data_IF_610883867856
#
_entry.id   IF_610883867856
#
_cell.length_a   1.000
_cell.length_b   1.000
_cell.length_c   1.000
_cell.angle_alpha   90.00
_cell.angle_beta   90.00
_cell.angle_gamma   90.00
#
_symmetry.space_group_name_H-M   'P 1'
#
loop_
_entity.id
_entity.type
_entity.pdbx_description
1 polymer ?
#
# COMPACT_ATOMS: atom_id res chain seq x y z
N UNK A 1 19.50 51.42 -9.86
CA UNK A 1 18.29 50.93 -9.33
C UNK A 1 17.58 49.78 -9.64
N UNK A 2 17.55 48.83 -8.75
CA UNK A 2 16.83 47.53 -9.20
C UNK A 2 16.60 47.33 -10.59
N UNK A 3 17.37 46.26 -11.09
CA UNK A 3 16.60 45.20 -12.19
C UNK A 3 17.16 43.83 -11.78
N UNK A 4 15.83 43.26 -11.23
CA UNK A 4 15.68 41.85 -9.93
C UNK A 4 16.90 40.64 -10.60
N UNK A 5 17.24 40.59 -9.66
CA UNK A 5 17.78 38.95 -9.26
C UNK A 5 16.27 38.08 -9.00
N UNK A 6 15.94 37.55 -9.17
CA UNK A 6 14.99 36.58 -8.77
C UNK A 6 14.53 35.09 -9.71
N UNK A 7 14.57 34.14 -9.75
CA UNK A 7 14.16 33.07 -9.84
C UNK A 7 15.06 32.32 -9.38
N UNK A 8 15.29 32.14 -7.84
CA UNK A 8 14.54 30.97 -7.22
C UNK A 8 14.06 29.87 -7.80
N UNK A 9 14.94 28.87 -7.39
CA UNK A 9 15.20 27.56 -6.81
C UNK A 9 13.69 26.68 -7.21
N UNK A 10 13.32 26.41 -7.79
CA UNK A 10 12.50 25.21 -8.51
C UNK A 10 13.03 23.78 -8.38
N UNK A 11 13.64 23.71 -7.14
CA UNK A 11 14.00 22.27 -7.14
C UNK A 11 14.19 21.66 -5.63
N UNK A 12 12.95 21.63 -4.87
CA UNK A 12 12.76 21.41 -3.67
C UNK A 12 11.52 20.84 -3.09
N UNK A 13 10.83 19.50 -4.34
CA UNK A 13 9.82 19.29 -3.68
C UNK A 13 10.12 17.42 -4.12
N UNK A 14 11.11 17.04 -4.41
CA UNK A 14 11.52 15.71 -4.12
C UNK A 14 11.96 15.37 -2.91
N UNK A 15 11.04 15.19 -1.93
CA UNK A 15 11.65 14.74 -0.47
C UNK A 15 12.00 13.56 -0.63
N UNK A 16 13.28 12.98 -0.24
CA UNK A 16 14.00 12.32 -0.70
C UNK A 16 13.14 10.58 -0.52
N UNK A 17 12.79 9.65 -0.90
CA UNK A 17 12.15 8.46 -0.37
C UNK A 17 13.27 7.74 -0.99
N UNK A 18 14.80 8.29 -0.05
CA UNK A 18 15.52 7.44 -0.10
C UNK A 18 15.64 6.28 0.95
N UNK A 19 14.46 5.72 1.54
CA UNK A 19 14.85 4.91 2.10
C UNK A 19 16.12 4.07 1.43
N UNK A 20 16.92 3.51 2.24
CA UNK A 20 17.72 2.51 1.55
C UNK A 20 16.37 1.10 1.60
N UNK A 21 16.69 0.56 0.28
CA UNK A 21 15.62 -0.96 0.63
C UNK A 21 16.41 -1.90 0.33
N UNK A 22 16.75 -3.16 1.11
CA UNK A 22 15.53 -3.24 1.60
C UNK A 22 15.54 -2.53 2.83
N UNK A 23 14.31 -1.91 3.80
CA UNK A 23 14.49 -1.15 5.17
C UNK A 23 15.01 -2.39 6.18
N UNK A 24 15.06 -1.78 7.38
CA UNK A 24 15.24 -2.38 8.77
C UNK A 24 14.24 -3.23 8.92
N UNK A 25 14.06 -4.41 9.59
CA UNK A 25 12.74 -4.68 9.84
C UNK A 25 12.06 -4.43 11.27
N UNK A 26 11.30 -4.15 10.91
CA UNK A 26 9.59 -3.35 11.91
C UNK A 26 8.17 -3.89 11.81
N UNK A 27 7.75 -3.65 13.20
CA UNK A 27 6.41 -4.02 13.53
C UNK A 27 5.15 -3.87 12.12
N UNK A 28 5.83 -2.34 11.70
CA UNK A 28 4.60 -1.56 10.71
C UNK A 28 5.12 -0.33 9.87
N UNK A 29 4.90 -0.17 9.13
CA UNK A 29 5.18 0.97 8.15
C UNK A 29 3.61 1.83 7.95
N UNK A 30 3.70 3.05 7.54
CA UNK A 30 2.74 3.28 6.54
C UNK A 30 3.28 3.82 4.98
N UNK A 31 2.16 3.99 4.15
CA UNK A 31 2.22 3.69 2.82
C UNK A 31 1.00 4.62 2.52
N UNK A 32 1.46 5.78 1.39
CA UNK A 32 0.43 7.11 1.12
C UNK A 32 -0.33 6.29 -0.29
N UNK A 33 -1.27 6.84 -0.76
CA UNK A 33 -2.18 6.43 -1.70
C UNK A 33 -1.37 6.61 -3.11
N UNK A 34 -1.64 5.71 -3.72
CA UNK A 34 -0.82 5.90 -5.20
C UNK A 34 0.53 4.97 -4.67
N UNK A 35 0.82 4.00 -4.05
CA UNK A 35 2.22 3.21 -3.91
C UNK A 35 1.93 1.61 -4.51
N UNK A 36 3.11 1.25 -4.80
CA UNK A 36 3.41 -0.48 -5.06
C UNK A 36 4.38 -0.65 -3.89
N UNK A 37 4.53 -2.04 -3.40
CA UNK A 37 5.15 -1.80 -2.01
C UNK A 37 5.20 -3.82 -2.01
N UNK A 38 5.97 -4.31 -1.81
CA UNK A 38 6.33 -5.56 -1.35
C UNK A 38 7.09 -5.35 0.15
N UNK A 39 6.22 -6.27 0.64
CA UNK A 39 7.15 -6.43 2.18
C UNK A 39 7.85 -8.00 1.90
N UNK A 40 8.52 -8.14 2.99
CA UNK A 40 9.08 -9.61 3.69
C UNK A 40 9.25 -10.21 4.86
N UNK A 41 8.20 -10.50 5.29
CA UNK A 41 8.11 -10.91 6.76
C UNK A 41 9.41 -11.81 7.91
N UNK A 42 9.71 -11.91 8.80
CA UNK A 42 10.93 -11.99 10.00
C UNK A 42 9.97 -12.17 11.13
N UNK A 43 10.19 -13.85 11.14
CA UNK A 43 8.98 -13.80 12.52
C UNK A 43 9.99 -13.54 13.69
N UNK A 44 10.01 -13.04 14.57
CA UNK A 44 9.89 -12.73 15.69
C UNK A 44 9.71 -13.82 16.74
N UNK A 45 8.49 -14.77 16.45
CA UNK A 45 8.03 -15.53 17.39
C UNK A 45 7.59 -16.75 16.91
N UNK A 46 6.85 -17.46 17.56
CA UNK A 46 6.32 -18.76 16.97
C UNK A 46 5.23 -18.22 15.69
N UNK A 47 4.24 -17.19 16.06
CA UNK A 47 3.65 -16.15 15.35
C UNK A 47 3.80 -15.22 14.89
N UNK A 48 4.26 -14.41 15.29
CA UNK A 48 4.55 -13.25 15.11
C UNK A 48 5.88 -12.85 14.49
N UNK A 49 5.15 -11.47 13.33
CA UNK A 49 6.09 -11.10 12.51
C UNK A 49 6.72 -9.69 12.19
N UNK A 50 7.58 -9.01 12.49
CA UNK A 50 8.42 -7.57 11.79
C UNK A 50 8.40 -7.98 10.31
N UNK A 51 8.18 -7.02 9.64
CA UNK A 51 8.58 -6.93 8.20
C UNK A 51 9.70 -5.70 7.56
N UNK A 52 10.21 -5.91 6.08
CA UNK A 52 11.18 -5.21 6.03
C UNK A 52 10.25 -4.68 4.37
N UNK A 53 10.40 -3.64 3.40
CA UNK A 53 10.32 -2.99 2.39
C UNK A 53 11.02 -3.45 1.49
N UNK A 54 11.05 -4.39 0.78
CA UNK A 54 11.94 -4.57 -0.04
C UNK A 54 12.11 -4.08 -1.48
N UNK A 55 10.78 -3.03 -1.72
CA UNK A 55 10.34 -2.58 -2.87
C UNK A 55 9.42 -1.37 -2.39
N UNK A 56 9.23 -0.78 -3.27
CA UNK A 56 8.75 0.48 -2.92
C UNK A 56 8.37 1.37 -4.37
N UNK A 57 7.46 1.70 -4.53
CA UNK A 57 7.76 2.48 -6.02
C UNK A 57 6.05 3.27 -6.16
N UNK A 58 5.58 4.56 -6.98
CA UNK A 58 4.95 5.08 -7.18
C UNK A 58 4.05 4.28 -8.27
N UNK A 59 2.55 4.61 -8.06
CA UNK A 59 1.54 3.62 -8.59
C UNK A 59 0.41 4.36 -9.00
N UNK A 60 0.34 5.12 -10.00
CA UNK A 60 -0.84 6.48 -10.08
C UNK A 60 -2.03 5.84 -10.81
N UNK A 61 -2.09 4.22 -11.07
CA UNK A 61 -3.07 4.38 -11.93
C UNK A 61 -4.34 3.60 -11.26
N UNK A 62 -5.46 3.88 -12.19
CA UNK A 62 -6.69 3.48 -11.48
C UNK A 62 -7.05 2.12 -11.81
N UNK A 63 -7.50 1.41 -11.20
CA UNK A 63 -7.37 -0.20 -11.23
C UNK A 63 -8.85 -0.89 -11.29
N UNK A 64 -9.25 -1.77 -12.12
CA UNK A 64 -10.52 -2.40 -12.51
C UNK A 64 -10.41 -3.27 -11.34
N UNK A 65 -11.91 -3.62 -10.59
CA UNK A 65 -11.49 -4.31 -9.06
C UNK A 65 -11.91 -5.25 -9.20
N UNK A 66 -12.67 -5.55 -10.51
CA UNK A 66 -12.71 -6.78 -11.17
C UNK A 66 -12.00 -7.75 -12.16
N UNK A 67 -11.03 -6.97 -12.53
CA UNK A 67 -10.47 -7.45 -13.68
C UNK A 67 -8.75 -7.06 -13.05
N UNK A 68 -8.46 -7.04 -12.10
CA UNK A 68 -7.21 -7.21 -11.72
C UNK A 68 -6.40 -8.39 -11.45
N UNK A 69 -6.53 -9.49 -12.30
CA UNK A 69 -5.37 -11.01 -12.35
C UNK A 69 -4.12 -10.14 -12.60
N UNK A 70 -4.21 -9.49 -13.65
CA UNK A 70 -2.71 -9.31 -14.42
C UNK A 70 -1.83 -8.18 -13.50
N UNK A 71 -2.38 -7.76 -12.55
CA UNK A 71 -2.14 -6.30 -11.68
C UNK A 71 0.04 -6.61 -10.78
N UNK A 72 -0.53 -8.40 -10.69
CA UNK A 72 0.49 -9.16 -10.22
C UNK A 72 1.39 -9.44 -11.41
N UNK A 73 2.58 -10.21 -11.55
CA UNK A 73 3.27 -11.20 -11.76
C UNK A 73 2.78 -12.56 -11.36
N UNK A 74 2.87 -13.30 -12.57
CA UNK A 74 2.64 -14.91 -11.97
C UNK A 74 3.48 -15.53 -11.24
N UNK A 75 4.98 -14.95 -11.10
CA UNK A 75 6.15 -15.72 -10.94
C UNK A 75 6.68 -14.30 -10.09
N UNK A 76 6.00 -14.36 -9.01
CA UNK A 76 6.79 -13.02 -7.95
C UNK A 76 7.69 -13.35 -6.90
N UNK A 77 8.23 -12.99 -6.31
CA UNK A 77 9.47 -13.38 -5.36
C UNK A 77 8.75 -14.28 -3.96
N UNK A 78 8.86 -15.72 -3.81
CA UNK A 78 8.45 -16.48 -2.79
C UNK A 78 8.27 -15.98 -1.18
N UNK A 79 7.62 -15.55 -0.34
CA UNK A 79 7.81 -15.52 1.23
C UNK A 79 7.97 -13.98 0.96
N UNK A 80 6.98 -13.18 0.14
CA UNK A 80 6.87 -12.16 -0.14
C UNK A 80 5.37 -11.52 0.11
N UNK A 81 5.37 -10.34 0.55
CA UNK A 81 3.88 -10.04 0.14
C UNK A 81 3.29 -8.48 -0.76
N UNK A 82 3.09 -8.56 -1.87
CA UNK A 82 3.06 -7.60 -2.97
C UNK A 82 1.60 -6.24 -2.79
N UNK A 83 1.49 -5.29 -2.24
CA UNK A 83 0.68 -4.60 -2.22
C UNK A 83 0.39 -3.29 -3.15
N UNK A 84 -0.77 -3.31 -3.92
CA UNK A 84 -1.10 -1.78 -4.51
C UNK A 84 -2.34 -1.19 -3.40
N UNK A 85 -1.99 -0.01 -2.81
CA UNK A 85 -2.99 0.18 -2.01
C UNK A 85 -3.05 2.17 -3.30
N UNK A 86 -4.10 2.56 -3.96
CA UNK A 86 -4.51 2.97 -4.99
C UNK A 86 -5.96 3.04 -5.17
N UNK A 87 -6.58 3.79 -6.28
CA UNK A 87 -8.06 3.74 -6.45
C UNK A 87 -8.31 2.97 -7.16
N UNK A 88 -9.25 2.58 -7.11
CA UNK A 88 -10.07 1.32 -7.88
C UNK A 88 -11.42 1.85 -8.42
N UNK A 89 -11.68 1.38 -9.04
CA UNK A 89 -13.49 1.59 -10.16
C UNK A 89 -13.84 0.05 -10.48
N UNK A 90 -15.17 -0.01 -10.25
CA UNK A 90 -16.00 -1.57 -10.99
C UNK A 90 -16.75 -0.74 -12.37
N UNK A 91 -16.99 0.74 -12.84
CA UNK A 91 -18.00 0.97 -14.07
C UNK A 91 -17.38 0.19 -15.22
N UNK A 92 -18.40 0.08 -16.15
CA UNK A 92 -18.18 -0.56 -17.37
C UNK A 92 -18.50 1.05 -18.63
N UNK A 93 -18.89 1.60 -17.75
CA UNK A 93 -19.14 3.46 -18.67
C UNK A 93 -17.80 4.04 -18.33
N UNK A 94 -17.66 5.07 -18.89
CA UNK A 94 -16.16 5.83 -18.10
C UNK A 94 -16.84 7.31 -16.77
N UNK A 95 -18.05 7.53 -17.52
CA UNK A 95 -18.78 8.19 -16.64
C UNK A 95 -18.89 7.60 -15.18
N UNK A 96 -19.89 6.42 -15.26
CA UNK A 96 -19.50 5.34 -13.98
C UNK A 96 -18.52 4.84 -13.40
N UNK A 97 -17.29 5.48 -14.18
CA UNK A 97 -15.94 4.94 -13.68
C UNK A 97 -15.44 6.05 -12.43
N UNK A 98 -15.72 7.50 -12.83
CA UNK A 98 -15.17 8.67 -11.96
C UNK A 98 -16.12 8.87 -10.88
N UNK A 99 -17.72 8.42 -10.61
CA UNK A 99 -18.19 8.59 -9.57
C UNK A 99 -18.29 7.33 -8.93
N UNK A 100 -17.84 6.50 -9.12
CA UNK A 100 -17.66 5.30 -8.34
C UNK A 100 -16.24 4.67 -7.83
N UNK A 101 -15.33 6.11 -7.78
CA UNK A 101 -13.51 5.99 -7.00
C UNK A 101 -13.55 5.30 -6.17
N UNK A 102 -12.91 4.24 -5.77
CA UNK A 102 -13.13 3.28 -4.04
C UNK A 102 -11.44 3.56 -3.95
N UNK A 103 -11.00 3.62 -3.07
CA UNK A 103 -9.60 3.57 -2.39
C UNK A 103 -9.54 2.12 -2.23
N UNK A 104 -8.71 1.37 -2.56
CA UNK A 104 -8.35 -0.24 -2.42
C UNK A 104 -6.85 -0.41 -2.32
N UNK A 105 -6.61 -1.51 -1.48
CA UNK A 105 -5.57 -2.50 -1.16
C UNK A 105 -5.86 -3.59 -2.08
N UNK A 106 -5.20 -3.88 -2.84
CA UNK A 106 -5.10 -5.10 -3.32
C UNK A 106 -4.05 -5.59 -3.49
N UNK A 107 -3.73 -6.99 -2.93
CA UNK A 107 -2.44 -7.52 -2.12
C UNK A 107 -2.39 -9.06 -2.86
N UNK A 108 -1.17 -9.59 -3.02
CA UNK A 108 -0.66 -11.03 -3.54
C UNK A 108 -0.01 -11.32 -2.49
N UNK A 109 -0.27 -12.33 -1.33
CA UNK A 109 0.60 -13.28 -0.84
C UNK A 109 1.24 -14.33 -1.18
N UNK A 110 2.38 -14.21 -0.85
CA UNK A 110 3.21 -15.63 -1.32
C UNK A 110 3.75 -16.12 -0.55
N UNK A 111 3.32 -15.62 0.73
CA UNK A 111 4.22 -16.27 1.83
C UNK A 111 3.70 -18.27 1.82
N UNK A 112 4.02 -18.63 2.46
CA UNK A 112 2.80 -20.07 3.21
C UNK A 112 2.18 -19.93 4.25
N UNK A 113 2.32 -18.59 4.97
CA UNK A 113 1.41 -18.57 6.35
C UNK A 113 0.15 -17.50 5.60
N UNK A 114 -1.21 -17.84 5.74
CA UNK A 114 -2.57 -17.33 6.49
C UNK A 114 -1.97 -16.02 7.37
N UNK A 115 -2.43 -14.75 7.42
CA UNK A 115 -1.94 -13.86 8.43
C UNK A 115 -3.20 -13.04 8.76
N UNK A 116 -3.13 -12.77 9.89
CA UNK A 116 -3.73 -11.60 10.40
C UNK A 116 -2.92 -10.67 10.70
N UNK A 117 -3.55 -8.96 10.56
CA UNK A 117 -2.86 -7.89 10.62
C UNK A 117 -3.42 -6.69 11.37
N UNK A 118 -2.89 -5.48 11.63
CA UNK A 118 -3.61 -4.50 11.77
C UNK A 118 -3.61 -3.33 10.71
N UNK A 119 -4.69 -2.59 10.63
CA UNK A 119 -4.48 -1.66 9.23
C UNK A 119 -5.40 -0.24 10.08
N UNK A 120 -4.37 0.36 9.83
CA UNK A 120 -5.07 2.23 10.39
C UNK A 120 -4.86 2.88 9.11
N UNK A 121 -5.91 3.90 9.28
CA UNK A 121 -6.21 4.62 7.82
C UNK A 121 -6.26 6.40 8.49
N UNK A 122 -5.60 6.98 7.76
CA UNK A 122 -5.45 8.51 7.75
C UNK A 122 -6.48 8.84 6.65
N UNK A 123 -7.72 9.68 7.38
CA UNK A 123 -8.47 9.89 6.32
C UNK A 123 -8.77 11.68 5.69
N UNK A 124 -7.80 12.51 6.14
CA UNK A 124 -7.45 13.81 5.87
C UNK A 124 -5.73 13.45 5.81
N UNK A 125 -5.43 14.73 5.34
CA UNK A 125 -3.89 14.95 4.30
C UNK A 125 -2.86 15.01 5.83
N UNK A 126 -3.52 15.73 6.90
CA UNK A 126 -2.60 15.91 8.12
C UNK A 126 -3.57 15.48 9.44
N UNK A 127 -4.27 14.43 8.76
CA UNK A 127 -4.88 13.61 10.02
C UNK A 127 -4.46 12.77 11.17
N UNK A 128 -4.92 12.44 11.45
CA UNK A 128 -4.79 10.99 12.86
C UNK A 128 -4.96 9.84 12.07
N UNK A 129 -4.25 8.89 12.03
CA UNK A 129 -4.72 7.30 12.02
C UNK A 129 -5.09 6.85 12.78
N UNK A 130 -6.70 5.84 12.38
CA UNK A 130 -7.34 5.45 12.63
C UNK A 130 -7.83 3.68 12.36
N UNK A 131 -7.36 3.00 13.26
CA UNK A 131 -8.03 1.77 13.08
C UNK A 131 -9.49 1.21 12.54
N UNK A 132 -9.02 0.57 11.36
CA UNK A 132 -10.12 0.29 10.42
C UNK A 132 -10.04 -1.85 10.85
N UNK A 133 -11.20 -2.19 10.27
CA UNK A 133 -11.32 -3.59 10.29
C UNK A 133 -10.44 -4.25 8.75
N UNK A 134 -9.65 -5.29 8.81
CA UNK A 134 -9.29 -5.67 7.80
C UNK A 134 -10.03 -7.61 7.84
N UNK A 135 -9.60 -7.69 6.76
CA UNK A 135 -9.13 -9.99 6.30
C UNK A 135 -8.80 -10.80 6.97
N UNK A 136 -7.51 -9.55 6.64
CA UNK A 136 -6.02 -10.09 6.73
C UNK A 136 -5.57 -10.76 5.63
N UNK A 137 -4.95 -11.46 5.38
CA UNK A 137 -4.48 -12.38 4.36
C UNK A 137 -4.13 -13.65 4.07
N UNK A 138 -4.98 -14.72 2.96
CA UNK A 138 -4.66 -15.96 3.16
C UNK A 138 -3.28 -16.22 2.28
N UNK A 139 -2.45 -17.64 2.36
CA UNK A 139 -1.71 -18.01 1.97
C UNK A 139 -1.93 -18.22 0.20
N UNK A 140 -0.95 -18.34 -0.90
CA UNK A 140 -1.11 -18.28 -1.78
C UNK A 140 -2.62 -16.87 -2.14
N UNK A 141 -3.14 -16.33 -1.76
CA UNK A 141 -4.47 -16.00 -2.45
C UNK A 141 -3.78 -14.86 -3.04
N UNK A 142 -4.68 -13.73 -3.76
CA UNK A 142 -4.98 -13.04 -3.85
C UNK A 142 -6.65 -12.04 -3.06
N UNK A 143 -6.22 -10.74 -2.36
CA UNK A 143 -7.00 -10.20 -1.51
C UNK A 143 -6.96 -8.64 -1.85
N UNK A 144 -8.38 -8.51 -1.60
CA UNK A 144 -9.23 -6.99 -2.09
C UNK A 144 -9.64 -6.41 -0.87
N UNK A 145 -9.20 -5.14 0.05
CA UNK A 145 -9.70 -4.29 0.62
C UNK A 145 -10.14 -3.36 -0.08
N UNK A 146 -11.90 -2.35 0.42
CA UNK A 146 -11.89 -1.28 -0.41
C UNK A 146 -12.72 -0.57 0.58
N UNK A 147 -12.79 0.54 0.07
CA UNK A 147 -13.21 1.59 1.66
C UNK A 147 -14.27 3.12 0.87
N UNK A 148 -15.32 2.95 0.66
CA UNK A 148 -15.95 3.72 0.23
C UNK A 148 -15.67 6.01 0.43
N UNK A 149 -14.76 6.02 1.33
CA UNK A 149 -14.77 7.19 1.58
C UNK A 149 -12.41 7.27 1.03
N UNK A 150 -11.79 8.59 1.03
CA UNK A 150 -11.11 8.86 0.65
C UNK A 150 -9.95 8.75 2.42
N UNK A 151 -8.92 7.84 1.86
CA UNK A 151 -7.79 7.64 2.87
C UNK A 151 -6.26 7.85 1.94
N UNK A 152 -5.76 8.99 2.63
CA UNK A 152 -4.55 9.67 1.65
C UNK A 152 -3.33 8.41 2.52
N UNK A 153 -3.38 8.16 3.61
CA UNK A 153 -2.38 6.93 3.88
C UNK A 153 -2.85 6.07 4.81
N UNK A 154 -2.51 4.74 4.26
CA UNK A 154 -2.36 3.33 5.81
C UNK A 154 -1.41 2.59 6.07
N UNK A 155 -1.50 3.02 7.60
CA UNK A 155 -0.68 2.13 8.18
C UNK A 155 -1.01 0.15 8.21
N UNK A 156 -0.03 -0.39 8.25
CA UNK A 156 -0.13 -1.75 7.98
C UNK A 156 0.93 -2.54 9.56
N UNK A 157 0.63 -3.43 10.17
CA UNK A 157 1.49 -3.62 11.54
C UNK A 157 0.75 -5.00 11.79
N UNK A 158 1.81 -4.95 13.07
CA UNK A 158 1.68 -6.32 13.56
C UNK A 158 1.00 -7.57 13.19
N UNK A 159 1.88 -8.09 12.40
CA UNK A 159 1.65 -9.02 11.28
C UNK A 159 1.84 -10.46 12.25
N UNK A 160 0.53 -11.56 11.90
CA UNK A 160 0.42 -12.89 12.86
C UNK A 160 -0.15 -14.02 12.21
N UNK A 161 0.24 -15.17 12.22
CA UNK A 161 -0.21 -16.26 12.16
C UNK A 161 -1.96 -16.25 12.46
N UNK A 162 -2.65 -16.52 11.12
CA UNK A 162 -4.35 -16.34 11.61
C UNK A 162 -4.83 -17.76 12.17
N UNK A 163 -5.35 -17.62 13.26
CA UNK A 163 -5.78 -18.94 13.82
C UNK A 163 -6.73 -19.32 13.28
#
# INVERSE_FOLDING_TARGET
>A
MKKLLLILFLTTNMLSYSQDLPTEPAKGFAFPLGTKFTIKLHPTDDADFDYSIIAFEPFQEIIDIWENDTLFNEKGEEGTIEFYFCLGTSGIKEDDKEEDRKVVLVMKNRTKYSLSYKSDIQRNEDGEFKETSNVGTYSGAKGTEMWPYMIYQIGLHDFKIME
#
